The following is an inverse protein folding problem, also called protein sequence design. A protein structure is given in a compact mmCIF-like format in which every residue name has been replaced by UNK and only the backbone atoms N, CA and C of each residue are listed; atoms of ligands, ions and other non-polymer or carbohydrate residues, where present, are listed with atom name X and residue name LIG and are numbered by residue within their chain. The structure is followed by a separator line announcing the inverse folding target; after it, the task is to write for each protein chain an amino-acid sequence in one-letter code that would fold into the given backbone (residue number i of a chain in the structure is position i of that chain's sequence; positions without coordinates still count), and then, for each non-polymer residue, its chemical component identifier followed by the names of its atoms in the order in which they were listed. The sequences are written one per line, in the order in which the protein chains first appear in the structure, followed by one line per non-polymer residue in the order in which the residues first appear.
data_IF_152586256575
#
_entry.id   IF_152586256575
#
_cell.length_a   1.000
_cell.length_b   1.000
_cell.length_c   1.000
_cell.angle_alpha   90.00
_cell.angle_beta   90.00
_cell.angle_gamma   90.00
#
_symmetry.space_group_name_H-M   'P 1'
#
loop_
_entity.id
_entity.type
_entity.pdbx_description
1 polymer ?
#
# COMPACT_ATOMS: atom_id res chain seq x y z
N UNK A 1 5.48 11.57 -12.11
CA UNK A 1 6.10 10.20 -12.49
C UNK A 1 6.34 9.45 -13.38
N UNK A 2 6.49 9.98 -14.35
CA UNK A 2 7.09 9.08 -15.98
C UNK A 2 8.53 9.70 -15.64
N UNK A 3 8.53 10.96 -14.85
CA UNK A 3 9.93 11.84 -14.77
C UNK A 3 10.90 10.68 -13.81
N UNK A 4 10.52 9.73 -12.88
CA UNK A 4 11.32 9.09 -12.36
C UNK A 4 10.94 7.37 -13.01
N UNK A 5 11.59 7.11 -14.10
CA UNK A 5 11.13 5.78 -14.72
C UNK A 5 12.57 5.76 -15.18
N UNK A 6 13.64 6.79 -15.49
CA UNK A 6 15.17 6.45 -15.53
C UNK A 6 16.17 7.18 -13.81
N UNK A 7 16.94 6.54 -13.91
CA UNK A 7 18.19 6.18 -12.98
C UNK A 7 18.52 7.75 -12.65
N UNK A 8 18.61 8.62 -13.48
CA UNK A 8 19.07 9.62 -13.53
C UNK A 8 17.79 10.74 -12.83
N UNK A 9 16.98 9.77 -12.77
CA UNK A 9 15.53 11.03 -12.21
C UNK A 9 15.85 10.72 -10.78
N UNK A 10 16.12 9.07 -10.27
CA UNK A 10 15.87 8.94 -8.44
C UNK A 10 17.00 9.95 -8.31
N UNK A 11 17.96 10.68 -8.67
CA UNK A 11 19.18 11.65 -8.61
C UNK A 11 17.82 13.09 -7.50
N UNK A 12 16.91 13.33 -8.40
CA UNK A 12 16.43 14.03 -7.81
C UNK A 12 15.34 13.91 -6.77
N UNK A 13 15.70 12.86 -5.80
CA UNK A 13 15.10 12.58 -4.35
C UNK A 13 15.97 12.13 -3.02
N UNK A 14 17.09 13.13 -4.35
CA UNK A 14 18.23 13.61 -3.05
C UNK A 14 18.23 14.36 -2.24
N UNK A 15 18.05 14.38 -0.62
CA UNK A 15 17.87 15.57 -0.06
C UNK A 15 16.52 15.67 0.36
N UNK A 16 15.76 15.09 -0.31
CA UNK A 16 14.08 14.96 -0.03
C UNK A 16 13.32 14.57 1.79
N UNK A 17 12.94 15.39 2.60
CA UNK A 17 12.58 14.94 3.92
C UNK A 17 11.62 13.33 4.11
N UNK A 18 10.71 13.58 2.86
CA UNK A 18 9.86 12.56 2.97
C UNK A 18 9.04 12.21 1.35
N UNK A 19 8.30 11.23 0.89
CA UNK A 19 7.82 10.71 0.30
C UNK A 19 6.37 10.02 0.52
N UNK A 20 5.24 10.81 -0.45
CA UNK A 20 4.50 10.64 -0.27
C UNK A 20 3.74 10.19 -1.95
N UNK A 21 3.53 8.80 -1.89
CA UNK A 21 3.10 8.37 -3.19
C UNK A 21 1.16 8.21 -3.33
N UNK A 22 0.55 9.05 -3.83
CA UNK A 22 -0.81 9.12 -3.66
C UNK A 22 -1.57 7.90 -4.48
N UNK A 23 -3.08 7.51 -4.18
CA UNK A 23 -3.54 6.88 -5.74
C UNK A 23 -3.29 6.97 -6.84
N UNK A 24 -3.78 6.03 -7.64
CA UNK A 24 -3.55 6.07 -8.95
C UNK A 24 -4.42 4.37 -9.60
N UNK A 25 -4.10 5.00 -11.07
CA UNK A 25 -4.25 3.83 -11.67
C UNK A 25 -3.62 3.51 -13.17
N UNK A 26 -3.58 2.53 -13.42
CA UNK A 26 -2.72 2.00 -14.65
C UNK A 26 -1.43 2.10 -14.26
N UNK A 27 -0.68 1.77 -15.72
CA UNK A 27 0.70 1.92 -15.69
C UNK A 27 2.09 2.71 -15.56
N UNK A 28 1.36 3.64 -16.39
CA UNK A 28 2.13 4.98 -16.33
C UNK A 28 2.46 5.68 -15.45
N UNK A 29 3.81 5.75 -14.92
CA UNK A 29 4.28 6.23 -13.65
C UNK A 29 4.78 4.91 -13.03
N UNK A 30 4.45 3.71 -12.91
CA UNK A 30 4.64 2.60 -12.05
C UNK A 30 5.79 2.24 -11.66
N UNK A 31 6.43 2.19 -12.96
CA UNK A 31 8.05 1.72 -11.81
C UNK A 31 8.80 3.03 -11.56
N UNK A 32 8.39 4.11 -11.99
CA UNK A 32 8.92 5.32 -10.83
C UNK A 32 8.47 5.24 -9.73
N UNK A 33 7.08 4.77 -8.89
CA UNK A 33 6.45 4.73 -7.88
C UNK A 33 7.35 2.98 -7.26
N UNK A 34 7.41 2.99 -7.76
CA UNK A 34 8.19 1.44 -7.06
C UNK A 34 9.70 1.66 -6.86
N UNK A 35 10.25 2.95 -7.63
CA UNK A 35 11.80 3.15 -7.58
C UNK A 35 11.99 4.39 -6.14
N UNK A 36 10.73 4.83 -6.61
CA UNK A 36 10.95 6.09 -5.65
C UNK A 36 10.81 5.02 -3.87
N UNK A 37 9.67 4.01 -3.60
CA UNK A 37 9.59 3.59 -2.55
C UNK A 37 10.80 2.53 -2.29
N UNK A 38 11.40 1.88 -3.28
CA UNK A 38 13.17 1.51 -2.85
C UNK A 38 13.71 2.55 -2.02
N UNK A 39 13.72 3.54 -2.99
CA UNK A 39 14.80 4.74 -2.62
C UNK A 39 14.33 5.29 -0.90
N UNK A 40 12.95 5.39 -0.80
CA UNK A 40 12.54 5.30 0.74
C UNK A 40 13.06 4.28 1.80
N UNK A 41 12.78 3.18 1.25
CA UNK A 41 13.28 2.10 1.93
C UNK A 41 14.89 2.04 2.45
N UNK A 42 15.78 2.27 0.97
CA UNK A 42 16.87 2.00 1.39
C UNK A 42 17.76 3.21 1.90
N UNK A 43 17.11 4.69 1.68
CA UNK A 43 17.45 5.69 2.33
C UNK A 43 17.73 6.37 3.64
N UNK A 44 16.32 5.37 3.77
CA UNK A 44 15.54 5.57 5.51
C UNK A 44 14.91 6.82 5.05
N UNK A 45 14.55 6.84 4.20
CA UNK A 45 13.52 8.51 4.25
C UNK A 45 11.93 7.72 4.56
N UNK A 46 11.27 9.24 4.99
CA UNK A 46 9.81 8.81 5.69
C UNK A 46 8.91 8.28 4.48
N UNK A 47 8.23 7.20 4.32
CA UNK A 47 7.34 7.00 3.24
C UNK A 47 6.20 7.12 3.37
N UNK A 48 4.99 7.47 2.88
CA UNK A 48 3.66 7.31 2.81
C UNK A 48 3.04 7.18 1.31
N UNK A 49 2.53 5.74 0.87
CA UNK A 49 1.92 5.09 0.03
C UNK A 49 0.65 5.00 0.07
N UNK A 50 -0.68 5.52 -0.37
CA UNK A 50 -1.98 5.45 -0.70
C UNK A 50 -2.74 4.96 -1.30
N UNK A 51 -3.29 3.73 -1.55
CA UNK A 51 -3.95 3.03 -2.34
C UNK A 51 -3.07 2.27 -3.64
N UNK A 52 -2.70 2.82 -4.33
CA UNK A 52 -1.68 2.49 -5.75
C UNK A 52 -0.17 2.54 -6.07
N UNK A 53 -0.24 4.01 -4.33
CA UNK A 53 0.94 3.99 -3.68
C UNK A 53 1.79 2.91 -2.70
N UNK A 54 0.46 2.02 -1.96
CA UNK A 54 0.93 1.09 -1.25
C UNK A 54 0.91 -0.31 -1.61
N UNK A 55 0.18 -0.86 -3.11
CA UNK A 55 0.75 -1.57 -4.05
C UNK A 55 1.89 -1.84 -4.77
N UNK A 56 2.62 -0.40 -5.42
CA UNK A 56 3.75 -0.47 -5.28
C UNK A 56 4.69 -0.57 -4.43
N UNK A 57 4.40 -0.18 -3.21
CA UNK A 57 5.50 -0.32 -2.43
C UNK A 57 5.29 -1.79 -2.00
N UNK A 58 4.39 -2.55 -2.35
CA UNK A 58 4.66 -4.28 -2.01
C UNK A 58 4.78 -4.83 -3.37
N UNK A 59 4.87 -4.35 -4.37
CA UNK A 59 6.19 -4.74 -5.63
C UNK A 59 6.89 -4.86 -5.40
N UNK A 60 7.70 -3.55 -4.61
CA UNK A 60 8.78 -2.88 -4.35
C UNK A 60 9.49 -4.23 -3.15
N UNK A 61 9.04 -4.18 -2.10
CA UNK A 61 9.15 -5.37 -1.19
C UNK A 61 9.20 -6.85 -1.74
N UNK A 62 8.31 -6.94 -2.91
CA UNK A 62 8.16 -8.21 -3.43
C UNK A 62 9.82 -8.79 -4.40
N UNK A 63 9.95 -7.55 -5.09
CA UNK A 63 11.09 -7.89 -6.20
C UNK A 63 12.34 -8.01 -4.92
N UNK A 64 12.56 -6.97 -4.01
CA UNK A 64 14.00 -6.47 -3.40
C UNK A 64 14.12 -7.10 -2.33
N UNK A 65 12.98 -7.12 -1.58
CA UNK A 65 13.14 -8.10 0.43
C UNK A 65 12.83 -9.43 -0.24
N UNK A 66 11.71 -9.60 -0.66
CA UNK A 66 11.59 -11.17 -0.94
C UNK A 66 12.17 -12.22 -2.14
N UNK A 67 12.84 -11.15 -3.33
CA UNK A 67 13.92 -11.37 -3.96
C UNK A 67 12.97 -12.44 -5.68
N UNK A 68 11.76 -11.76 -5.39
CA UNK A 68 10.66 -12.08 -6.42
C UNK A 68 10.82 -11.03 -7.68
N UNK A 69 11.96 -11.47 -8.42
CA UNK A 69 11.95 -10.57 -9.62
C UNK A 69 11.19 -10.53 -10.71
N UNK A 70 10.27 -11.16 -10.76
CA UNK A 70 8.96 -11.04 -11.68
C UNK A 70 7.90 -10.06 -11.33
N UNK A 71 8.23 -9.76 -9.67
CA UNK A 71 6.61 -9.73 -9.25
C UNK A 71 6.09 -8.24 -9.70
N UNK A 72 5.21 -8.44 -9.73
CA UNK A 72 4.06 -7.13 -10.76
C UNK A 72 2.59 -6.91 -10.07
N UNK A 73 1.51 -6.58 -10.49
CA UNK A 73 0.05 -6.60 -10.69
C UNK A 73 -0.32 -6.94 -12.42
N UNK A 74 -1.62 -8.09 -11.87
CA UNK A 74 -2.48 -7.97 -12.81
C UNK A 74 -3.23 -6.31 -13.70
N UNK A 75 -3.07 -5.34 -13.33
CA UNK A 75 -3.07 -4.33 -13.58
C UNK A 75 -3.14 -3.73 -14.89
N UNK A 76 -1.93 -4.02 -15.46
CA UNK A 76 -1.00 -3.84 -16.75
C UNK A 76 -0.94 -5.17 -17.21
N UNK A 77 -1.46 -5.63 -17.29
CA UNK A 77 -1.60 -7.36 -18.22
C UNK A 77 -1.17 -8.39 -17.70
N UNK A 78 -1.17 -9.58 -18.13
CA UNK A 78 -0.69 -10.83 -17.73
C UNK A 78 0.73 -10.20 -17.06
N UNK A 79 0.87 -10.85 -15.67
CA UNK A 79 1.51 -11.36 -14.50
C UNK A 79 1.91 -12.32 -14.54
N UNK A 80 3.61 -13.00 -14.33
CA UNK A 80 3.72 -14.48 -14.03
C UNK A 80 3.74 -14.23 -12.50
N UNK A 81 4.00 -13.45 -11.89
CA UNK A 81 4.32 -13.42 -9.91
C UNK A 81 3.27 -12.39 -9.74
N UNK A 82 1.64 -12.07 -9.57
CA UNK A 82 0.43 -10.95 -8.95
C UNK A 82 1.10 -11.10 -7.95
N UNK A 83 1.24 -10.11 -7.38
CA UNK A 83 1.56 -10.19 -5.61
C UNK A 83 0.81 -8.70 -5.75
N UNK A 84 0.18 -8.50 -6.37
CA UNK A 84 -0.96 -7.36 -6.40
C UNK A 84 -2.12 -8.12 -7.68
N UNK A 85 -3.28 -8.36 -7.33
CA UNK A 85 -4.24 -9.02 -8.38
C UNK A 85 -5.41 -8.56 -7.99
N UNK A 86 -6.27 -8.71 -9.36
CA UNK A 86 -7.40 -8.86 -8.90
C UNK A 86 -7.99 -9.03 -8.64
N UNK A 87 -9.19 -9.20 -7.40
CA UNK A 87 -9.76 -10.49 -6.71
C UNK A 87 -10.49 -11.20 -7.53
N UNK A 88 -9.93 -12.11 -7.42
CA UNK A 88 -10.89 -13.50 -8.28
C UNK A 88 -11.76 -14.44 -7.17
N UNK A 89 -11.46 -14.50 -6.05
CA UNK A 89 -12.70 -14.83 -5.39
C UNK A 89 -12.60 -14.05 -4.21
N UNK A 90 -13.55 -14.45 -3.56
CA UNK A 90 -14.11 -13.38 -2.25
C UNK A 90 -15.52 -14.30 -1.41
N UNK A 91 -15.09 -14.34 -0.16
CA UNK A 91 -16.28 -15.41 0.38
C UNK A 91 -17.37 -13.58 0.53
N UNK A 92 -18.43 -14.19 0.66
CA UNK A 92 -19.46 -12.80 0.96
C UNK A 92 -20.58 -13.94 1.67
N UNK A 93 -21.21 -13.74 3.13
CA UNK A 93 -21.89 -14.06 3.50
C UNK A 93 -21.69 -15.91 4.17
N UNK A 94 -20.16 -16.58 4.20
CA UNK A 94 -19.79 -17.42 3.90
C UNK A 94 -19.42 -18.25 2.45
N UNK A 95 -20.42 -17.78 2.13
CA UNK A 95 -20.35 -18.72 0.66
C UNK A 95 -19.22 -17.76 -0.51
N UNK A 96 -18.48 -18.79 -0.79
CA UNK A 96 -17.06 -18.44 -1.43
C UNK A 96 -17.68 -18.40 -3.01
N UNK A 97 -17.89 -17.14 -3.78
CA UNK A 97 -17.13 -16.28 -4.98
C UNK A 97 -16.67 -16.48 -5.88
N UNK A 98 -16.71 -17.51 -7.09
CA UNK A 98 -15.63 -17.58 -7.61
C UNK A 98 -15.77 -16.70 -8.84
N UNK A 99 -15.05 -15.86 -9.35
CA UNK A 99 -14.72 -15.33 -10.84
C UNK A 99 -14.79 -16.01 -11.77
N UNK A 100 -15.48 -16.79 -12.92
CA UNK A 100 -14.89 -17.34 -13.75
C UNK A 100 -15.09 -16.29 -15.07
N UNK A 101 -15.42 -14.57 -15.40
CA UNK A 101 -15.32 -14.26 -16.29
C UNK A 101 -14.69 -12.80 -16.28
N UNK A 102 -13.58 -12.45 -16.72
CA UNK A 102 -13.04 -10.94 -16.53
C UNK A 102 -13.89 -10.20 -17.17
N UNK A 103 -15.02 -10.17 -17.68
CA UNK A 103 -14.91 -9.24 -18.66
C UNK A 103 -15.82 -8.22 -18.05
N UNK A 104 -16.45 -8.31 -17.14
CA UNK A 104 -17.22 -7.61 -15.93
C UNK A 104 -16.40 -7.45 -15.12
N UNK A 105 -15.43 -5.71 -15.59
CA UNK A 105 -15.12 -5.28 -13.91
C UNK A 105 -15.94 -4.18 -13.35
N UNK A 106 -17.43 -4.27 -13.59
CA UNK A 106 -18.05 -3.64 -12.61
C UNK A 106 -18.36 -3.42 -11.31
N UNK A 107 -18.58 -4.68 -11.03
CA UNK A 107 -18.52 -5.52 -9.61
C UNK A 107 -17.59 -5.87 -8.54
N UNK A 108 -16.72 -5.32 -8.98
CA UNK A 108 -15.65 -5.74 -8.16
C UNK A 108 -14.58 -4.34 -7.56
N UNK A 109 -15.03 -3.34 -8.11
CA UNK A 109 -15.07 -2.31 -7.37
C UNK A 109 -15.07 -2.07 -5.68
N UNK A 110 -13.98 -2.26 -4.24
CA UNK A 110 -14.30 -1.64 -3.19
C UNK A 110 -14.74 -0.10 -3.39
N UNK A 111 -15.87 0.39 -3.03
CA UNK A 111 -16.14 1.85 -3.14
C UNK A 111 -17.33 2.08 -1.53
N UNK A 112 -16.30 2.84 -1.04
CA UNK A 112 -16.88 3.84 0.04
C UNK A 112 -16.24 3.12 1.41
N UNK A 113 -17.09 3.34 2.32
CA UNK A 113 -16.09 2.45 3.93
C UNK A 113 -16.69 1.27 4.28
N UNK A 114 -14.98 0.57 4.65
CA UNK A 114 -14.86 -0.48 5.18
C UNK A 114 -13.94 -0.54 6.48
N UNK A 115 -14.82 -1.50 7.20
CA UNK A 115 -14.28 -2.02 8.43
C UNK A 115 -12.74 -2.15 8.26
N UNK A 116 -11.56 -2.16 9.17
CA UNK A 116 -10.19 -2.39 9.31
C UNK A 116 -10.06 -2.64 10.63
N UNK A 117 -9.39 -4.02 10.57
CA UNK A 117 -9.18 -4.25 12.53
C UNK A 117 -7.44 -4.00 11.91
N UNK A 118 -6.77 -3.21 13.01
CA UNK A 118 -5.67 -2.93 13.33
C UNK A 118 -4.55 -4.42 14.17
N UNK A 119 -3.23 -4.29 14.03
CA UNK A 119 -2.45 -5.34 14.31
C UNK A 119 -2.43 -4.43 15.74
N UNK A 120 -2.26 -5.00 16.82
CA UNK A 120 -1.85 -4.63 18.19
C UNK A 120 -0.73 -3.78 18.23
N UNK A 121 0.53 -4.86 17.98
CA UNK A 121 2.04 -3.99 17.50
C UNK A 121 2.35 -3.04 16.42
N UNK A 122 1.30 -2.57 15.64
CA UNK A 122 1.41 -1.63 14.91
C UNK A 122 1.44 -0.05 15.13
N UNK A 123 2.80 0.57 14.48
CA UNK A 123 2.31 1.73 14.44
C UNK A 123 0.84 2.79 13.90
N UNK A 124 0.43 2.15 12.95
CA UNK A 124 -0.78 2.59 12.55
C UNK A 124 -1.87 2.33 13.37
N UNK A 125 -1.77 1.28 14.54
CA UNK A 125 -2.53 0.87 15.67
C UNK A 125 -2.20 2.19 16.63
N UNK A 126 -1.16 2.58 17.13
CA UNK A 126 -0.78 3.50 17.95
C UNK A 126 -1.23 5.06 17.54
N UNK A 127 -1.38 5.63 16.08
CA UNK A 127 -1.60 6.50 15.63
C UNK A 127 -2.92 6.75 15.54
N UNK A 128 -3.91 5.53 15.50
CA UNK A 128 -5.33 6.00 15.42
C UNK A 128 -6.05 5.84 16.65
N UNK A 129 -5.14 5.00 17.41
CA UNK A 129 -5.64 4.83 19.05
C UNK A 129 -6.83 3.77 19.52
N UNK A 130 -7.05 2.90 18.10
CA UNK A 130 -8.06 2.45 18.09
C UNK A 130 -7.88 0.81 17.09
N UNK A 131 -8.35 -0.55 17.82
CA UNK A 131 -8.15 -1.49 17.04
C UNK A 131 -9.03 -1.92 15.99
N UNK A 132 -10.20 -1.10 16.06
CA UNK A 132 -10.96 -0.99 14.29
C UNK A 132 -11.22 0.55 13.88
N UNK A 133 -10.53 0.14 12.97
CA UNK A 133 -11.35 1.75 12.29
C UNK A 133 -12.08 1.67 10.91
N UNK A 134 -12.64 2.36 10.56
CA UNK A 134 -13.77 2.72 8.91
C UNK A 134 -13.31 3.65 8.17
N UNK A 135 -12.44 2.80 7.06
CA UNK A 135 -12.11 4.13 6.07
C UNK A 135 -12.64 3.83 4.64
N UNK A 136 -12.58 4.81 3.95
CA UNK A 136 -13.12 4.66 2.95
C UNK A 136 -11.99 4.34 1.61
N UNK A 137 -12.82 3.13 0.36
CA UNK A 137 -11.55 2.74 -0.32
C UNK A 137 -12.26 3.31 -1.94
N UNK A 138 -11.26 2.77 -2.95
CA UNK A 138 -11.57 3.34 -4.24
C UNK A 138 -10.50 2.70 -4.72
N UNK A 139 -10.71 1.35 -5.14
CA UNK A 139 -10.01 0.29 -5.92
C UNK A 139 -10.05 -1.35 -6.08
N UNK A 140 -9.47 -1.66 -7.18
CA UNK A 140 -10.52 -3.00 -8.08
C UNK A 140 -9.20 -4.14 -7.41
N UNK A 141 -8.02 -3.66 -7.01
CA UNK A 141 -6.84 -4.89 -6.93
C UNK A 141 -6.59 -4.92 -5.54
N UNK A 142 -5.97 -5.81 -5.00
CA UNK A 142 -5.60 -6.35 -3.73
C UNK A 142 -4.23 -6.66 -3.86
N UNK A 143 -3.74 -6.51 -2.68
CA UNK A 143 -2.42 -7.93 -2.29
C UNK A 143 -3.21 -9.18 -2.70
N UNK A 144 -2.31 -9.74 -3.23
CA UNK A 144 -2.65 -11.53 -2.77
C UNK A 144 -1.74 -11.80 -1.71
N UNK A 145 -2.79 -12.70 -1.12
CA UNK A 145 -2.26 -13.12 0.18
C UNK A 145 -1.55 -14.25 0.44
N UNK A 146 -1.29 -15.02 -1.03
CA UNK A 146 -0.63 -15.86 -1.05
C UNK A 146 1.33 -16.39 -0.88
N UNK A 147 1.50 -14.58 -1.17
CA UNK A 147 2.41 -14.25 -1.17
C UNK A 147 3.08 -13.44 0.60
N UNK A 148 1.88 -13.23 1.17
CA UNK A 148 2.87 -12.47 2.39
C UNK A 148 3.39 -13.29 3.64
N UNK A 149 3.26 -14.87 3.47
CA UNK A 149 3.92 -15.21 4.24
C UNK A 149 5.41 -15.16 3.84
N UNK A 150 5.89 -15.21 2.39
CA UNK A 150 7.45 -14.82 2.53
C UNK A 150 7.58 -13.56 2.15
N UNK A 151 6.82 -12.25 2.38
CA UNK A 151 7.31 -10.77 2.36
C UNK A 151 7.00 -10.20 3.88
N UNK A 152 6.13 -10.82 4.83
CA UNK A 152 6.49 -11.10 6.08
C UNK A 152 7.92 -11.55 6.46
N UNK A 153 8.03 -12.48 6.22
CA UNK A 153 8.93 -13.24 6.99
C UNK A 153 10.66 -12.35 6.40
N UNK A 154 10.34 -11.50 5.09
CA UNK A 154 11.41 -10.50 4.72
C UNK A 154 11.16 -9.31 5.62
N UNK A 155 10.61 -9.34 6.08
CA UNK A 155 10.00 -7.69 7.02
C UNK A 155 9.47 -6.90 6.21
N UNK A 156 8.41 -7.19 5.11
CA UNK A 156 7.18 -6.46 5.36
C UNK A 156 6.05 -7.33 6.51
N UNK A 157 6.05 -5.47 7.04
CA UNK A 157 5.01 -6.06 8.54
C UNK A 157 3.71 -5.68 7.55
N UNK A 158 2.45 -6.16 8.07
CA UNK A 158 1.22 -5.84 7.79
C UNK A 158 0.69 -5.24 9.17
N UNK A 159 -0.27 -4.14 9.01
CA UNK A 159 -0.42 -3.51 10.44
C UNK A 159 -2.44 -3.04 10.15
N UNK A 160 -2.48 -3.73 9.50
CA UNK A 160 -4.18 -3.75 9.22
C UNK A 160 -4.57 -4.71 8.23
N UNK A 161 -5.69 -5.52 8.81
CA UNK A 161 -6.80 -6.57 7.67
C UNK A 161 -8.08 -6.37 7.78
N UNK A 162 -8.39 -6.49 6.47
CA UNK A 162 -10.04 -6.49 6.71
C UNK A 162 -10.85 -7.23 7.73
N UNK A 163 -12.09 -6.79 8.05
CA UNK A 163 -12.92 -7.29 8.96
C UNK A 163 -12.93 -8.74 9.26
N UNK A 164 -12.81 -9.65 8.38
CA UNK A 164 -12.24 -10.75 7.73
C UNK A 164 -11.46 -11.44 7.69
N UNK A 165 -10.21 -10.52 8.06
CA UNK A 165 -8.87 -10.98 8.15
C UNK A 165 -8.19 -11.18 6.63
N UNK A 166 -9.07 -10.97 5.79
CA UNK A 166 -8.34 -11.63 4.44
C UNK A 166 -7.72 -10.98 3.41
N UNK A 167 -7.97 -9.78 3.78
CA UNK A 167 -7.31 -8.53 2.70
C UNK A 167 -6.79 -7.46 3.37
N UNK A 168 -5.51 -7.26 2.92
CA UNK A 168 -4.53 -6.66 3.46
C UNK A 168 -5.09 -4.76 3.47
N UNK A 169 -4.65 -3.94 4.48
CA UNK A 169 -5.48 -2.58 4.72
C UNK A 169 -4.29 -1.55 5.15
N UNK A 170 -3.36 -2.06 5.51
CA UNK A 170 -2.11 -1.40 5.71
C UNK A 170 -0.73 -2.12 5.57
N UNK A 171 0.26 -1.42 5.14
CA UNK A 171 1.24 -2.07 5.21
C UNK A 171 2.25 -1.38 6.21
N UNK A 172 3.92 -1.84 6.79
CA UNK A 172 4.90 -1.11 7.64
C UNK A 172 6.32 -1.44 7.41
N UNK A 173 7.24 -0.78 7.09
CA UNK A 173 8.44 -1.85 7.43
C UNK A 173 8.76 -1.44 8.92
N UNK A 174 9.26 -2.49 10.19
CA UNK A 174 9.26 -2.71 11.14
C UNK A 174 11.08 -2.30 11.56
N UNK A 175 11.47 -2.24 10.88
CA UNK A 175 13.38 -1.61 11.19
C UNK A 175 13.25 -0.40 10.25
N UNK A 176 12.13 0.76 9.54
CA UNK A 176 12.21 1.65 9.33
C UNK A 176 11.83 2.88 9.71
N UNK A 177 12.60 4.26 9.95
CA UNK A 177 11.82 5.37 10.62
C UNK A 177 10.29 5.57 10.86
N UNK A 178 9.96 5.69 9.45
CA UNK A 178 9.00 5.74 9.00
C UNK A 178 8.44 5.43 7.43
N UNK A 179 7.37 4.32 7.71
CA UNK A 179 7.35 3.34 6.38
C UNK A 179 5.90 3.12 6.20
N UNK A 180 4.89 3.42 6.54
CA UNK A 180 3.80 3.08 6.37
C UNK A 180 2.91 3.32 5.12
N UNK A 181 1.77 2.35 4.18
CA UNK A 181 0.96 2.43 3.14
C UNK A 181 -0.31 2.05 3.80
N UNK A 182 -1.22 2.59 2.84
CA UNK A 182 -3.02 2.37 3.66
C UNK A 182 -3.43 1.90 2.33
N UNK A 183 -4.55 0.79 2.06
CA UNK A 183 -4.97 0.53 1.02
C UNK A 183 -6.29 1.50 0.49
N UNK A 184 -7.14 1.96 1.43
CA UNK A 184 -7.52 2.86 2.05
C UNK A 184 -7.36 4.24 1.36
N UNK A 185 -8.30 5.43 1.50
CA UNK A 185 -7.83 6.98 1.04
C UNK A 185 -8.08 7.45 2.14
N UNK A 186 -6.93 7.88 3.09
CA UNK A 186 -7.46 8.59 3.94
C UNK A 186 -7.85 9.91 3.80
N UNK A 187 -7.63 11.18 2.35
CA UNK A 187 -7.63 11.93 1.81
C UNK A 187 -9.38 12.27 1.94
N UNK A 188 -10.38 10.87 1.80
CA UNK A 188 -11.62 11.32 1.39
C UNK A 188 -12.12 11.52 3.00
N UNK A 189 -11.44 11.49 4.41
CA UNK A 189 -11.87 12.15 5.74
C UNK A 189 -10.98 12.85 5.92
N UNK A 190 -10.21 13.60 5.09
CA UNK A 190 -9.14 14.89 6.11
C UNK A 190 -9.55 15.91 5.79
N UNK A 191 -9.74 16.85 6.30
CA UNK A 191 -9.78 18.17 5.90
C UNK A 191 -9.28 19.61 6.83
N UNK A 192 -9.12 20.58 6.63
CA UNK A 192 -8.34 21.59 7.20
C UNK A 192 -8.44 21.71 9.05
N UNK A 193 -9.31 21.60 9.07
CA UNK A 193 -9.90 21.78 10.41
C UNK A 193 -9.76 20.40 11.45
N UNK A 194 -10.03 19.08 10.78
CA UNK A 194 -9.93 17.84 10.98
C UNK A 194 -8.75 16.87 10.10
N UNK A 195 -7.68 17.19 10.42
CA UNK A 195 -6.70 16.49 9.79
C UNK A 195 -6.72 14.54 9.62
N UNK A 196 -6.55 13.88 8.87
CA UNK A 196 -6.74 12.80 9.31
C UNK A 196 -5.48 11.84 9.55
N UNK A 197 -5.36 11.24 10.99
CA UNK A 197 -4.32 10.99 11.81
C UNK A 197 -3.20 10.11 11.11
N UNK A 198 -3.01 10.11 9.98
CA UNK A 198 -2.19 9.29 9.20
C UNK A 198 -1.25 10.42 8.23
N UNK A 199 -2.41 11.48 8.08
CA UNK A 199 -1.78 12.63 7.77
C UNK A 199 -0.63 13.66 8.67
N UNK A 200 -1.70 13.91 10.22
CA UNK A 200 -0.82 14.73 10.55
C UNK A 200 0.77 14.14 11.56
N UNK A 201 0.61 12.94 11.55
CA UNK A 201 1.84 11.95 12.13
C UNK A 201 2.86 12.02 10.80
N UNK A 202 2.80 11.91 9.84
CA UNK A 202 3.22 11.61 8.50
C UNK A 202 4.38 13.03 8.78
N UNK A 203 3.21 14.32 8.49
CA UNK A 203 4.17 15.57 8.54
C UNK A 203 4.72 15.85 9.65
N UNK A 204 4.63 15.67 10.87
CA UNK A 204 5.58 15.44 12.30
C UNK A 204 6.65 14.73 12.07
N UNK A 205 6.56 13.77 11.05
CA UNK A 205 8.14 12.96 10.81
C UNK A 205 9.03 13.76 9.61
N UNK A 206 7.94 13.92 8.67
CA UNK A 206 8.56 14.89 7.34
C UNK A 206 8.99 15.72 7.89
N UNK A 207 8.83 16.92 9.07
CA UNK A 207 9.14 17.95 9.74
C UNK A 207 10.06 18.17 10.82
N UNK A 208 10.13 17.13 11.47
CA UNK A 208 10.95 17.19 12.38
C UNK A 208 12.39 16.67 12.63
N UNK A 209 13.79 17.30 12.51
CA UNK A 209 14.80 16.68 12.48
C UNK A 209 15.06 14.90 13.10
N UNK A 210 15.06 14.43 13.03
CA UNK A 210 15.71 13.16 13.05
C UNK A 210 17.00 13.16 13.97
N UNK A 211 16.77 13.05 15.32
CA UNK A 211 17.78 12.91 16.39
C UNK A 211 18.88 11.58 16.21
#
# INVERSE_FOLDING_TARGET
SDTFEDNETIQNLEGVNGILIPGGFGERGAEGKIRAAKFARERRVPYFGICFGMQMAVVEAARNLAGIKNAGTTEFGPCSEPVVGLMTEWERHGVLHKREDISDKGGTMRLGAYPCELIDSSRVKEIYGLTSISERHRHRYEVNGSFLPLLIKKGLGVSGYSEQGKLVESIELNNHPWFIACQFHPEFTSSPRNGHPLFAVSYTHLTLPTK
#
